data_IF_269089510863
#
_entry.id   IF_269089510863
#
_cell.length_a   1.000
_cell.length_b   1.000
_cell.length_c   1.000
_cell.angle_alpha   90.00
_cell.angle_beta   90.00
_cell.angle_gamma   90.00
#
_symmetry.space_group_name_H-M   'P 1'
#
loop_
_entity.id
_entity.type
_entity.pdbx_description
1 polymer ?
2 polymer ?
3 non-polymer ?
4 non-polymer ?
5 non-polymer ?
6 non-polymer ?
7 water ?
#
# COMPACT_ATOMS: atom_id res chain seq x y z
N UNK A 1 -1.11 7.34 12.67
CA UNK A 1 -1.26 5.99 13.22
C UNK A 1 -1.49 6.12 14.72
N UNK A 2 -2.57 5.49 15.24
CA UNK A 2 -2.91 5.46 16.66
C UNK A 2 -2.44 4.13 17.28
N UNK A 3 -1.70 4.22 18.39
CA UNK A 3 -1.28 3.06 19.15
C UNK A 3 -0.28 2.14 18.50
N UNK A 4 0.57 2.68 17.62
CA UNK A 4 1.60 1.90 16.95
C UNK A 4 2.95 2.22 17.56
N UNK A 5 4.00 2.14 16.76
CA UNK A 5 5.34 2.45 17.25
C UNK A 5 6.09 3.11 16.13
N UNK A 6 7.26 3.69 16.44
CA UNK A 6 8.10 4.28 15.40
C UNK A 6 8.60 3.09 14.52
N UNK A 7 8.50 3.25 13.18
CA UNK A 7 9.03 2.24 12.26
C UNK A 7 10.55 2.48 12.29
N UNK A 8 11.41 1.55 12.76
CA UNK A 8 12.86 1.84 12.73
C UNK A 8 13.28 2.31 11.34
N UNK A 9 14.14 3.34 11.26
CA UNK A 9 14.60 3.93 9.99
C UNK A 9 15.05 2.85 9.00
N UNK A 10 14.45 2.87 7.81
CA UNK A 10 14.78 1.89 6.77
C UNK A 10 13.94 0.63 6.78
N UNK A 11 13.07 0.44 7.79
CA UNK A 11 12.25 -0.79 7.86
C UNK A 11 10.93 -0.69 7.09
N UNK A 12 10.54 0.49 6.55
CA UNK A 12 9.34 0.62 5.72
C UNK A 12 9.86 1.34 4.44
N UNK A 13 10.81 0.71 3.67
CA UNK A 13 11.47 1.46 2.59
C UNK A 13 10.61 1.78 1.38
N UNK A 14 9.41 1.24 1.31
CA UNK A 14 8.47 1.52 0.22
C UNK A 14 7.53 2.68 0.62
N UNK A 15 7.58 3.16 1.89
CA UNK A 15 6.69 4.23 2.32
C UNK A 15 6.96 5.52 1.54
N UNK A 16 5.90 6.13 1.03
CA UNK A 16 6.01 7.40 0.31
C UNK A 16 5.32 8.50 1.14
N UNK A 17 5.89 9.69 1.13
CA UNK A 17 5.26 10.86 1.71
C UNK A 17 4.86 11.79 0.54
N UNK A 18 3.60 12.17 0.48
CA UNK A 18 3.13 13.08 -0.57
C UNK A 18 2.96 14.49 0.00
N UNK A 19 3.51 15.48 -0.73
CA UNK A 19 3.50 16.90 -0.35
C UNK A 19 2.85 17.76 -1.42
N UNK A 20 2.08 18.77 -0.99
CA UNK A 20 1.50 19.77 -1.89
C UNK A 20 1.93 21.14 -1.35
N UNK A 21 2.77 21.87 -2.13
CA UNK A 21 3.34 23.15 -1.68
C UNK A 21 4.17 22.96 -0.38
N UNK A 22 4.85 21.82 -0.27
CA UNK A 22 5.67 21.50 0.91
C UNK A 22 4.95 21.01 2.16
N UNK A 23 3.61 21.05 2.15
CA UNK A 23 2.75 20.62 3.25
C UNK A 23 2.39 19.12 3.07
N UNK A 24 2.35 18.39 4.17
CA UNK A 24 1.98 16.97 4.23
C UNK A 24 0.59 16.77 3.65
N UNK A 25 0.45 15.90 2.66
CA UNK A 25 -0.85 15.63 2.07
C UNK A 25 -1.38 14.23 2.46
N UNK A 26 -0.59 13.19 2.14
CA UNK A 26 -0.99 11.78 2.26
C UNK A 26 0.25 10.90 2.22
N UNK A 27 0.02 9.61 2.33
CA UNK A 27 1.05 8.61 2.15
C UNK A 27 0.85 7.97 0.79
N UNK A 28 1.74 7.04 0.49
CA UNK A 28 1.71 6.28 -0.75
C UNK A 28 2.64 5.08 -0.64
N UNK A 29 2.64 4.23 -1.65
CA UNK A 29 3.52 3.04 -1.69
C UNK A 29 4.24 2.99 -2.99
N UNK A 30 5.55 2.88 -2.94
CA UNK A 30 6.40 2.70 -4.11
C UNK A 30 6.23 1.25 -4.56
N UNK A 31 5.90 1.01 -5.85
CA UNK A 31 5.76 -0.38 -6.32
C UNK A 31 6.85 -0.74 -7.37
N UNK A 32 7.58 0.25 -7.87
CA UNK A 32 8.77 0.06 -8.74
C UNK A 32 9.45 1.40 -8.77
N UNK A 33 10.46 1.64 -9.62
CA UNK A 33 11.19 2.92 -9.58
C UNK A 33 10.40 4.16 -10.05
N UNK A 34 9.27 4.03 -10.78
CA UNK A 34 8.57 5.25 -11.21
C UNK A 34 7.11 5.32 -10.76
N UNK A 35 6.57 4.23 -10.21
CA UNK A 35 5.16 4.18 -9.84
C UNK A 35 4.89 4.09 -8.37
N UNK A 36 3.91 4.86 -7.94
CA UNK A 36 3.46 4.96 -6.56
C UNK A 36 1.95 4.74 -6.51
N UNK A 37 1.49 3.92 -5.57
CA UNK A 37 0.06 3.68 -5.35
C UNK A 37 -0.37 4.52 -4.12
N UNK A 38 -1.46 5.27 -4.24
CA UNK A 38 -2.01 6.07 -3.13
C UNK A 38 -3.56 5.98 -3.16
N UNK A 39 -4.28 6.88 -2.44
CA UNK A 39 -5.73 6.86 -2.41
C UNK A 39 -6.24 7.99 -3.27
N UNK A 40 -7.31 7.75 -4.07
CA UNK A 40 -7.89 8.81 -4.90
C UNK A 40 -8.39 10.02 -4.07
N UNK A 41 -8.91 9.80 -2.85
CA UNK A 41 -9.48 10.90 -2.06
C UNK A 41 -8.45 11.98 -1.68
N UNK A 42 -7.14 11.63 -1.70
CA UNK A 42 -5.99 12.51 -1.43
C UNK A 42 -5.99 13.70 -2.40
N UNK A 43 -6.59 13.51 -3.59
CA UNK A 43 -6.52 14.51 -4.65
C UNK A 43 -7.80 15.30 -4.89
N UNK A 44 -8.84 15.11 -4.06
CA UNK A 44 -10.13 15.80 -4.18
C UNK A 44 -10.04 17.33 -4.15
N UNK A 45 -9.08 17.89 -3.41
CA UNK A 45 -8.96 19.34 -3.25
C UNK A 45 -7.68 19.92 -3.84
N UNK A 46 -7.01 19.19 -4.73
CA UNK A 46 -5.79 19.73 -5.36
C UNK A 46 -6.17 20.72 -6.49
N UNK A 47 -5.52 21.89 -6.49
CA UNK A 47 -5.64 22.89 -7.58
C UNK A 47 -4.24 23.11 -8.16
N UNK A 48 -3.22 23.08 -7.29
CA UNK A 48 -1.80 23.25 -7.62
C UNK A 48 -1.19 21.88 -8.02
N UNK A 49 -1.66 21.30 -9.15
CA UNK A 49 -1.20 20.00 -9.67
C UNK A 49 0.31 19.94 -9.93
N UNK A 50 0.95 21.08 -10.28
CA UNK A 50 2.40 21.20 -10.54
C UNK A 50 3.28 21.18 -9.27
N UNK A 51 2.65 21.37 -8.08
CA UNK A 51 3.32 21.43 -6.78
C UNK A 51 3.18 20.15 -5.93
N UNK A 52 2.90 19.02 -6.59
CA UNK A 52 2.73 17.72 -5.96
C UNK A 52 4.07 17.02 -5.99
N UNK A 53 4.60 16.66 -4.81
CA UNK A 53 5.91 16.03 -4.66
C UNK A 53 5.79 14.70 -3.90
N UNK A 54 6.55 13.68 -4.32
CA UNK A 54 6.63 12.40 -3.61
C UNK A 54 8.02 12.33 -3.01
N UNK A 55 8.10 11.97 -1.73
CA UNK A 55 9.37 11.82 -1.05
C UNK A 55 9.53 10.35 -0.64
N UNK A 56 10.69 9.74 -1.03
CA UNK A 56 11.06 8.35 -0.71
C UNK A 56 12.20 8.40 0.26
N UNK A 57 12.41 7.33 1.03
CA UNK A 57 13.50 7.27 2.00
C UNK A 57 13.34 8.22 3.17
N UNK A 58 12.12 8.72 3.36
CA UNK A 58 11.82 9.66 4.44
C UNK A 58 11.64 8.89 5.74
N UNK A 59 12.01 9.51 6.86
CA UNK A 59 11.82 8.86 8.15
C UNK A 59 11.39 9.93 9.19
N UNK A 60 12.27 10.89 9.44
CA UNK A 60 12.05 11.98 10.41
C UNK A 60 11.85 13.30 9.64
N UNK A 61 10.68 13.92 9.81
CA UNK A 61 10.33 15.15 9.11
C UNK A 61 11.06 16.40 9.59
N UNK A 62 11.74 16.33 10.74
CA UNK A 62 12.41 17.52 11.28
C UNK A 62 13.83 17.70 10.78
N UNK A 63 14.41 16.64 10.19
CA UNK A 63 15.81 16.65 9.75
C UNK A 63 15.97 16.05 8.35
N UNK A 64 16.90 16.60 7.56
CA UNK A 64 17.31 16.04 6.28
C UNK A 64 18.55 15.19 6.60
N UNK A 65 18.51 13.87 6.34
CA UNK A 65 19.71 13.06 6.61
C UNK A 65 20.44 12.59 5.34
N UNK A 66 19.96 12.97 4.16
CA UNK A 66 20.61 12.59 2.91
C UNK A 66 20.03 11.36 2.22
N UNK A 67 19.19 10.57 2.91
CA UNK A 67 18.54 9.37 2.32
C UNK A 67 17.25 9.70 1.59
N UNK A 68 16.70 10.90 1.81
CA UNK A 68 15.43 11.32 1.21
C UNK A 68 15.61 11.56 -0.28
N UNK A 69 14.62 11.13 -1.10
CA UNK A 69 14.63 11.40 -2.54
C UNK A 69 13.29 12.00 -2.88
N UNK A 70 13.30 13.21 -3.44
CA UNK A 70 12.10 13.96 -3.85
C UNK A 70 11.94 13.89 -5.35
N UNK A 71 10.71 13.66 -5.81
CA UNK A 71 10.35 13.61 -7.22
C UNK A 71 9.03 14.29 -7.42
N UNK A 72 8.92 15.02 -8.52
CA UNK A 72 7.66 15.65 -8.92
C UNK A 72 6.76 14.52 -9.44
N UNK A 73 5.47 14.66 -9.20
CA UNK A 73 4.47 13.70 -9.65
C UNK A 73 4.02 14.15 -11.05
N UNK A 74 4.35 13.37 -12.09
CA UNK A 74 4.04 13.70 -13.48
C UNK A 74 2.57 13.40 -13.82
N UNK A 75 1.99 12.38 -13.19
CA UNK A 75 0.62 11.97 -13.50
C UNK A 75 -0.07 11.33 -12.30
N UNK A 76 -1.38 11.61 -12.11
CA UNK A 76 -2.21 11.02 -11.07
C UNK A 76 -3.33 10.33 -11.85
N UNK A 77 -3.44 9.01 -11.73
CA UNK A 77 -4.44 8.22 -12.45
C UNK A 77 -5.44 7.66 -11.48
N UNK A 78 -6.71 7.97 -11.73
CA UNK A 78 -7.84 7.63 -10.90
C UNK A 78 -8.82 6.76 -11.70
N UNK A 79 -9.46 5.73 -11.09
CA UNK A 79 -10.45 4.95 -11.84
C UNK A 79 -11.70 5.79 -12.13
N UNK A 80 -12.32 5.56 -13.31
CA UNK A 80 -13.52 6.31 -13.72
C UNK A 80 -14.67 6.19 -12.73
N UNK A 81 -14.70 5.08 -11.99
CA UNK A 81 -15.75 4.74 -11.04
C UNK A 81 -15.64 5.48 -9.69
N UNK A 82 -14.48 6.10 -9.42
CA UNK A 82 -14.27 6.89 -8.20
C UNK A 82 -15.08 8.18 -8.30
N UNK A 83 -15.82 8.55 -7.25
CA UNK A 83 -16.59 9.81 -7.24
C UNK A 83 -16.00 10.71 -6.15
N UNK A 84 -15.49 11.92 -6.44
CA UNK A 84 -14.93 12.76 -5.35
C UNK A 84 -15.88 12.97 -4.17
N UNK A 85 -15.31 12.95 -2.98
CA UNK A 85 -16.07 13.11 -1.74
C UNK A 85 -16.67 11.82 -1.23
N UNK A 86 -16.48 10.70 -1.98
CA UNK A 86 -17.01 9.39 -1.58
C UNK A 86 -15.84 8.43 -1.29
N UNK A 87 -16.15 7.19 -0.85
CA UNK A 87 -15.17 6.22 -0.39
C UNK A 87 -14.86 5.06 -1.34
N UNK A 88 -15.81 4.68 -2.21
CA UNK A 88 -15.61 3.54 -3.11
C UNK A 88 -14.52 3.77 -4.17
N UNK A 89 -13.79 2.72 -4.59
CA UNK A 89 -12.72 2.82 -5.62
C UNK A 89 -11.65 3.82 -5.24
N UNK A 90 -11.25 3.81 -3.96
CA UNK A 90 -10.32 4.80 -3.41
C UNK A 90 -8.88 4.41 -3.68
N UNK A 91 -8.45 4.63 -4.92
CA UNK A 91 -7.09 4.28 -5.38
C UNK A 91 -6.62 5.27 -6.43
N UNK A 92 -5.32 5.54 -6.43
CA UNK A 92 -4.67 6.42 -7.41
C UNK A 92 -3.35 5.83 -7.74
N UNK A 93 -2.96 5.90 -8.99
CA UNK A 93 -1.65 5.43 -9.46
C UNK A 93 -0.89 6.64 -9.94
N UNK A 94 0.28 6.86 -9.35
CA UNK A 94 1.10 8.05 -9.61
C UNK A 94 2.34 7.72 -10.37
N UNK A 95 2.60 8.49 -11.44
CA UNK A 95 3.83 8.33 -12.21
C UNK A 95 4.78 9.44 -11.75
N UNK A 96 6.02 9.08 -11.37
CA UNK A 96 7.03 10.03 -10.96
C UNK A 96 7.68 10.63 -12.21
N UNK A 97 8.09 11.91 -12.16
CA UNK A 97 8.71 12.57 -13.33
C UNK A 97 10.04 11.89 -13.75
N UNK A 98 10.80 11.40 -12.77
CA UNK A 98 12.08 10.74 -12.96
C UNK A 98 12.08 9.56 -12.01
N UNK A 99 12.72 8.40 -12.35
CA UNK A 99 12.76 7.28 -11.38
C UNK A 99 13.45 7.65 -10.08
N UNK A 100 13.09 6.98 -8.97
CA UNK A 100 13.85 7.10 -7.73
C UNK A 100 15.01 6.08 -7.90
N UNK A 101 16.08 6.26 -7.12
CA UNK A 101 17.24 5.37 -7.10
C UNK A 101 17.03 4.39 -5.92
N UNK A 102 17.02 3.08 -6.22
CA UNK A 102 16.86 2.08 -5.17
C UNK A 102 18.13 2.02 -4.35
N UNK A 103 17.97 2.06 -3.02
CA UNK A 103 19.08 2.09 -2.05
C UNK A 103 18.60 1.24 -0.86
N UNK A 104 19.40 1.13 0.23
CA UNK A 104 18.95 0.43 1.44
C UNK A 104 17.71 1.08 2.02
N UNK A 105 17.48 2.39 1.74
CA UNK A 105 16.34 3.13 2.31
C UNK A 105 15.16 3.35 1.39
N UNK A 106 15.29 2.96 0.12
CA UNK A 106 14.22 3.18 -0.88
C UNK A 106 14.10 1.85 -1.64
N UNK A 107 13.04 1.11 -1.37
CA UNK A 107 12.81 -0.19 -1.98
C UNK A 107 11.34 -0.31 -2.29
N UNK A 108 10.94 -0.83 -3.46
CA UNK A 108 9.50 -0.98 -3.72
C UNK A 108 8.89 -2.17 -3.01
N UNK A 109 7.58 -2.08 -2.79
CA UNK A 109 6.79 -3.16 -2.23
C UNK A 109 6.27 -3.97 -3.43
N UNK A 110 6.16 -5.32 -3.32
CA UNK A 110 5.67 -6.13 -4.44
C UNK A 110 4.18 -5.91 -4.66
N UNK A 111 3.78 -5.57 -5.89
CA UNK A 111 2.38 -5.48 -6.25
C UNK A 111 2.13 -6.95 -6.64
N UNK A 112 1.27 -7.69 -5.92
CA UNK A 112 1.14 -9.14 -6.22
C UNK A 112 0.23 -9.40 -7.40
N UNK A 113 0.20 -10.67 -7.90
CA UNK A 113 -0.78 -11.06 -8.90
C UNK A 113 -2.14 -11.17 -8.23
N UNK A 114 -3.25 -10.96 -8.97
CA UNK A 114 -4.59 -11.02 -8.39
C UNK A 114 -4.89 -12.37 -7.71
N UNK A 115 -4.67 -13.51 -8.41
CA UNK A 115 -4.98 -14.85 -7.86
C UNK A 115 -4.22 -15.12 -6.59
N UNK A 116 -2.91 -14.89 -6.58
CA UNK A 116 -2.09 -15.06 -5.39
C UNK A 116 -2.63 -14.19 -4.20
N UNK A 117 -3.03 -12.94 -4.50
CA UNK A 117 -3.56 -12.01 -3.51
C UNK A 117 -4.91 -12.47 -2.98
N UNK A 118 -5.80 -12.92 -3.87
CA UNK A 118 -7.14 -13.38 -3.45
C UNK A 118 -7.12 -14.72 -2.69
N UNK A 119 -6.40 -15.70 -3.20
CA UNK A 119 -6.46 -17.02 -2.58
C UNK A 119 -5.40 -17.30 -1.50
N UNK A 120 -4.40 -16.42 -1.36
CA UNK A 120 -3.37 -16.66 -0.35
C UNK A 120 -3.21 -15.47 0.60
N UNK A 121 -2.88 -14.27 0.04
CA UNK A 121 -2.59 -13.06 0.87
C UNK A 121 -3.79 -12.62 1.66
N UNK A 122 -5.00 -12.74 1.09
CA UNK A 122 -6.25 -12.36 1.75
C UNK A 122 -6.51 -13.16 3.05
N UNK A 123 -5.79 -14.28 3.24
CA UNK A 123 -5.92 -15.13 4.42
C UNK A 123 -4.80 -14.93 5.44
N UNK A 124 -3.81 -14.07 5.17
CA UNK A 124 -2.77 -13.78 6.18
C UNK A 124 -3.49 -12.83 7.15
N UNK A 125 -3.55 -13.18 8.44
CA UNK A 125 -4.31 -12.44 9.45
C UNK A 125 -3.86 -11.01 9.62
N UNK A 126 -2.59 -10.85 10.02
CA UNK A 126 -1.98 -9.58 10.33
C UNK A 126 -1.17 -9.00 9.19
N UNK A 127 -1.25 -7.67 9.07
CA UNK A 127 -0.52 -6.87 8.09
C UNK A 127 -0.12 -5.53 8.70
N UNK A 128 0.89 -4.85 8.15
CA UNK A 128 1.34 -3.58 8.71
C UNK A 128 0.80 -2.39 7.93
N UNK A 129 0.39 -1.34 8.66
CA UNK A 129 -0.10 -0.05 8.13
C UNK A 129 0.85 0.99 8.66
N UNK A 130 1.19 1.99 7.85
CA UNK A 130 2.19 2.96 8.30
C UNK A 130 1.91 4.36 7.76
N UNK A 131 2.51 5.37 8.40
CA UNK A 131 2.36 6.76 7.97
C UNK A 131 2.78 7.78 9.02
N UNK A 132 2.74 9.05 8.61
CA UNK A 132 3.07 10.18 9.50
C UNK A 132 1.77 10.88 9.90
N UNK A 133 0.69 10.11 9.99
CA UNK A 133 -0.61 10.67 10.37
C UNK A 133 -0.70 10.96 11.85
N UNK A 134 -1.90 11.38 12.25
CA UNK A 134 -2.23 11.74 13.63
C UNK A 134 -2.00 10.57 14.56
N UNK A 135 -1.40 10.88 15.70
CA UNK A 135 -1.11 9.88 16.73
C UNK A 135 -2.36 9.61 17.55
N UNK A 136 -3.36 10.49 17.43
CA UNK A 136 -4.63 10.46 18.17
C UNK A 136 -5.67 11.09 17.32
N UNK A 137 -6.94 10.69 17.56
CA UNK A 137 -8.10 11.34 16.96
C UNK A 137 -8.09 12.80 17.51
N UNK A 138 -8.15 13.82 16.61
CA UNK A 138 -8.09 15.25 16.95
C UNK A 138 -6.73 15.64 17.60
N UNK A 139 -5.67 14.91 17.25
CA UNK A 139 -4.32 15.11 17.74
C UNK A 139 -3.33 15.51 16.66
N UNK A 140 -2.12 15.84 17.08
CA UNK A 140 -1.04 16.25 16.18
C UNK A 140 -0.52 15.03 15.34
N UNK A 141 0.07 15.31 14.16
CA UNK A 141 0.67 14.32 13.26
C UNK A 141 2.06 13.93 13.76
N UNK A 142 2.56 12.74 13.40
CA UNK A 142 3.86 12.25 13.84
C UNK A 142 5.02 12.90 13.10
N UNK A 143 6.15 13.11 13.79
CA UNK A 143 7.38 13.62 13.16
C UNK A 143 8.20 12.44 12.58
N UNK A 144 8.07 11.26 13.19
CA UNK A 144 8.76 10.04 12.74
C UNK A 144 7.74 9.06 12.21
N UNK A 145 8.12 8.29 11.19
CA UNK A 145 7.21 7.30 10.57
C UNK A 145 6.77 6.27 11.58
N UNK A 146 5.44 6.04 11.65
CA UNK A 146 4.86 5.09 12.57
C UNK A 146 4.33 3.86 11.82
N UNK A 147 4.30 2.74 12.51
CA UNK A 147 3.83 1.47 11.95
C UNK A 147 2.92 0.78 12.98
N UNK A 148 1.92 0.08 12.49
CA UNK A 148 0.98 -0.66 13.31
C UNK A 148 0.62 -1.99 12.64
N UNK A 149 0.56 -3.07 13.43
CA UNK A 149 0.13 -4.41 12.98
C UNK A 149 -1.38 -4.51 13.20
N UNK A 150 -2.11 -4.81 12.15
CA UNK A 150 -3.58 -4.89 12.24
C UNK A 150 -4.09 -6.21 11.69
N UNK A 151 -5.11 -6.82 12.31
CA UNK A 151 -5.69 -8.05 11.74
C UNK A 151 -6.83 -7.73 10.77
N UNK A 152 -6.93 -8.52 9.69
CA UNK A 152 -7.95 -8.35 8.67
C UNK A 152 -9.19 -9.14 9.09
N UNK A 153 -10.37 -8.61 8.75
CA UNK A 153 -11.65 -9.20 9.04
C UNK A 153 -12.37 -9.56 7.78
N UNK A 154 -13.21 -10.62 7.84
CA UNK A 154 -14.12 -10.94 6.74
C UNK A 154 -15.17 -9.82 6.83
N UNK A 155 -15.71 -9.35 5.69
CA UNK A 155 -16.64 -8.22 5.67
C UNK A 155 -17.93 -8.51 6.49
N UNK A 156 -18.43 -9.79 6.48
CA UNK A 156 -19.59 -10.17 7.30
C UNK A 156 -19.31 -9.86 8.78
N UNK A 157 -18.15 -10.32 9.29
CA UNK A 157 -17.72 -10.09 10.66
C UNK A 157 -17.56 -8.61 10.99
N UNK A 158 -17.00 -7.79 10.05
CA UNK A 158 -16.83 -6.34 10.20
C UNK A 158 -18.20 -5.67 10.45
N UNK A 159 -19.17 -5.96 9.54
CA UNK A 159 -20.53 -5.41 9.59
C UNK A 159 -21.29 -5.83 10.86
N UNK A 160 -21.09 -7.09 11.32
CA UNK A 160 -21.70 -7.64 12.52
C UNK A 160 -21.08 -7.04 13.80
N UNK A 161 -19.73 -7.01 13.89
CA UNK A 161 -18.95 -6.49 15.03
C UNK A 161 -18.98 -4.96 15.18
N UNK A 162 -19.38 -4.23 14.13
CA UNK A 162 -19.43 -2.77 14.15
C UNK A 162 -20.69 -2.20 14.80
N UNK A 163 -20.59 -0.99 15.37
CA UNK A 163 -21.69 -0.28 16.03
C UNK A 163 -22.65 0.32 15.02
N UNK A 167 -26.31 6.99 8.07
CA UNK A 167 -25.53 7.88 7.20
C UNK A 167 -24.16 7.30 6.85
N UNK A 168 -23.70 6.29 7.63
CA UNK A 168 -22.41 5.60 7.48
C UNK A 168 -22.24 4.92 6.12
N UNK A 169 -21.03 4.95 5.51
CA UNK A 169 -20.86 4.29 4.20
C UNK A 169 -20.88 2.76 4.31
N UNK A 170 -21.29 2.11 3.21
CA UNK A 170 -21.34 0.65 3.09
C UNK A 170 -19.91 0.13 2.84
N UNK A 171 -19.68 -1.16 3.15
CA UNK A 171 -18.40 -1.81 2.89
C UNK A 171 -18.60 -2.66 1.64
N UNK A 172 -18.01 -2.21 0.52
CA UNK A 172 -18.14 -2.81 -0.81
C UNK A 172 -17.09 -3.90 -1.03
N UNK A 173 -17.16 -4.56 -2.21
CA UNK A 173 -16.20 -5.60 -2.61
C UNK A 173 -14.84 -4.98 -3.00
N UNK A 174 -14.78 -3.65 -3.08
CA UNK A 174 -13.56 -2.89 -3.38
C UNK A 174 -12.90 -2.41 -2.09
N UNK A 175 -13.33 -2.97 -0.94
CA UNK A 175 -12.78 -2.60 0.39
C UNK A 175 -12.63 -3.81 1.27
N UNK A 176 -11.90 -3.64 2.39
CA UNK A 176 -11.84 -4.62 3.45
C UNK A 176 -11.60 -3.90 4.75
N UNK A 177 -11.99 -4.56 5.87
CA UNK A 177 -11.84 -4.02 7.22
C UNK A 177 -10.63 -4.61 7.89
N UNK A 178 -9.95 -3.81 8.69
CA UNK A 178 -8.80 -4.29 9.45
C UNK A 178 -8.59 -3.44 10.68
N UNK A 179 -8.17 -4.07 11.76
CA UNK A 179 -7.92 -3.34 12.99
C UNK A 179 -8.60 -3.92 14.22
N UNK A 180 -9.00 -3.01 15.12
CA UNK A 180 -9.52 -3.31 16.44
C UNK A 180 -10.70 -2.42 16.72
N UNK A 181 -11.67 -2.94 17.48
CA UNK A 181 -12.90 -2.23 17.86
C UNK A 181 -12.87 -1.66 19.28
N UNK A 182 -11.75 -1.77 20.02
CA UNK A 182 -11.63 -1.32 21.42
C UNK A 182 -11.11 0.13 21.57
N UNK A 183 -10.98 0.84 20.44
CA UNK A 183 -10.53 2.23 20.39
C UNK A 183 -9.08 2.52 20.71
N UNK A 184 -8.20 1.50 20.61
CA UNK A 184 -6.79 1.68 20.95
C UNK A 184 -5.81 1.81 19.78
N UNK A 185 -6.11 1.16 18.63
CA UNK A 185 -5.19 1.06 17.49
C UNK A 185 -5.90 1.22 16.18
N UNK A 186 -5.37 2.10 15.32
CA UNK A 186 -5.96 2.33 14.00
C UNK A 186 -5.04 3.17 13.14
N UNK A 187 -5.38 3.29 11.86
CA UNK A 187 -4.65 4.24 11.03
C UNK A 187 -5.48 5.52 11.16
N UNK A 188 -4.95 6.68 10.73
CA UNK A 188 -5.65 7.96 10.90
C UNK A 188 -5.67 8.78 9.60
N UNK A 189 -6.40 9.91 9.65
CA UNK A 189 -6.63 10.89 8.58
C UNK A 189 -5.42 11.08 7.64
N UNK A 190 -4.30 11.53 8.22
CA UNK A 190 -3.05 11.80 7.51
C UNK A 190 -2.25 10.58 7.06
N UNK A 191 -2.72 9.37 7.37
CA UNK A 191 -2.07 8.13 6.91
C UNK A 191 -2.66 7.67 5.56
N UNK A 192 -3.77 8.30 5.13
CA UNK A 192 -4.51 8.00 3.89
C UNK A 192 -3.56 7.81 2.73
N UNK A 193 -3.81 6.78 1.93
CA UNK A 193 -2.98 6.48 0.77
C UNK A 193 -1.80 5.58 1.06
N UNK A 194 -1.46 5.41 2.35
CA UNK A 194 -0.31 4.62 2.76
C UNK A 194 -0.51 3.13 2.58
N UNK A 195 0.57 2.32 2.77
CA UNK A 195 0.43 0.87 2.55
C UNK A 195 -0.17 0.08 3.70
N UNK A 196 -0.92 -0.96 3.35
CA UNK A 196 -1.36 -2.07 4.19
C UNK A 196 -0.55 -3.20 3.50
N UNK A 197 0.56 -3.60 4.14
CA UNK A 197 1.54 -4.54 3.62
C UNK A 197 1.47 -5.88 4.34
N UNK A 198 1.46 -6.99 3.55
CA UNK A 198 1.32 -8.36 4.06
C UNK A 198 2.58 -9.20 3.80
N UNK A 199 3.10 -9.85 4.85
CA UNK A 199 4.26 -10.72 4.74
C UNK A 199 3.82 -12.15 4.35
N UNK A 200 4.51 -12.74 3.36
CA UNK A 200 4.25 -14.12 2.95
C UNK A 200 5.54 -14.75 2.44
N UNK A 201 6.00 -15.77 3.18
CA UNK A 201 7.20 -16.56 2.90
C UNK A 201 8.42 -15.69 2.57
N UNK A 202 8.73 -14.78 3.49
CA UNK A 202 9.94 -13.94 3.43
C UNK A 202 9.84 -12.69 2.58
N UNK A 203 8.66 -12.41 2.00
CA UNK A 203 8.47 -11.22 1.13
C UNK A 203 7.22 -10.44 1.48
N UNK A 204 7.29 -9.08 1.33
CA UNK A 204 6.12 -8.22 1.60
C UNK A 204 5.38 -7.82 0.35
N UNK A 205 4.04 -7.75 0.44
CA UNK A 205 3.18 -7.42 -0.69
C UNK A 205 2.16 -6.35 -0.34
N UNK A 206 1.73 -5.63 -1.37
CA UNK A 206 0.68 -4.62 -1.24
C UNK A 206 -0.70 -5.26 -1.31
N UNK A 207 -1.46 -5.19 -0.19
CA UNK A 207 -2.83 -5.73 -0.10
C UNK A 207 -3.89 -4.67 0.10
N UNK A 208 -3.53 -3.55 0.70
CA UNK A 208 -4.52 -2.52 0.95
C UNK A 208 -3.96 -1.12 0.88
N UNK A 209 -4.84 -0.13 0.85
CA UNK A 209 -4.47 1.28 0.88
C UNK A 209 -5.29 1.91 2.01
N UNK A 210 -4.63 2.68 2.91
CA UNK A 210 -5.34 3.41 3.99
C UNK A 210 -6.40 4.30 3.33
N UNK A 211 -7.69 4.01 3.59
CA UNK A 211 -8.76 4.69 2.90
C UNK A 211 -9.66 5.55 3.82
N UNK A 212 -10.47 4.93 4.69
CA UNK A 212 -11.41 5.69 5.53
C UNK A 212 -11.79 4.96 6.82
N UNK A 213 -12.53 5.66 7.67
CA UNK A 213 -13.06 5.17 8.95
C UNK A 213 -13.88 6.25 9.64
N UNK A 214 -14.62 5.88 10.69
CA UNK A 214 -15.40 6.85 11.48
C UNK A 214 -14.44 7.38 12.54
N UNK A 215 -13.91 8.59 12.31
CA UNK A 215 -12.86 9.17 13.16
C UNK A 215 -11.62 8.30 13.10
N UNK A 216 -10.82 8.29 14.19
CA UNK A 216 -9.59 7.49 14.32
C UNK A 216 -9.72 6.71 15.60
N UNK A 217 -9.55 5.37 15.56
CA UNK A 217 -9.65 4.50 16.75
C UNK A 217 -10.96 4.76 17.57
N UNK A 218 -12.12 4.78 16.88
CA UNK A 218 -13.44 4.98 17.48
C UNK A 218 -13.92 3.62 17.97
N UNK A 219 -14.38 3.53 19.24
CA UNK A 219 -14.87 2.25 19.80
C UNK A 219 -16.00 1.69 18.91
N UNK A 220 -15.93 0.39 18.65
CA UNK A 220 -16.89 -0.33 17.81
C UNK A 220 -16.69 -0.15 16.32
N UNK A 221 -15.58 0.49 15.89
CA UNK A 221 -15.29 0.71 14.48
C UNK A 221 -13.87 0.25 14.09
N UNK A 222 -13.73 -0.21 12.84
CA UNK A 222 -12.47 -0.70 12.28
C UNK A 222 -12.02 0.22 11.14
N UNK A 223 -10.73 0.17 10.77
CA UNK A 223 -10.23 0.90 9.61
C UNK A 223 -10.73 0.24 8.34
N UNK A 224 -10.98 1.02 7.28
CA UNK A 224 -11.44 0.51 5.98
C UNK A 224 -10.31 0.80 4.98
N UNK A 225 -9.91 -0.25 4.24
CA UNK A 225 -8.78 -0.25 3.31
C UNK A 225 -9.25 -0.58 1.90
N UNK A 226 -8.64 0.02 0.88
CA UNK A 226 -8.97 -0.31 -0.51
C UNK A 226 -8.42 -1.71 -0.77
N UNK A 227 -9.25 -2.58 -1.34
CA UNK A 227 -8.89 -3.95 -1.65
C UNK A 227 -8.13 -3.93 -2.98
N UNK A 228 -6.81 -3.79 -2.88
CA UNK A 228 -5.88 -3.64 -3.99
C UNK A 228 -6.02 -4.78 -5.04
N UNK A 229 -6.31 -6.02 -4.59
CA UNK A 229 -6.48 -7.22 -5.47
C UNK A 229 -7.48 -7.00 -6.61
N UNK A 230 -8.47 -6.13 -6.39
CA UNK A 230 -9.51 -5.81 -7.38
C UNK A 230 -8.96 -4.93 -8.50
N UNK A 231 -7.82 -4.25 -8.26
CA UNK A 231 -7.21 -3.28 -9.17
C UNK A 231 -5.91 -3.70 -9.85
N UNK A 232 -5.42 -4.93 -9.59
CA UNK A 232 -4.14 -5.41 -10.15
C UNK A 232 -4.05 -5.27 -11.67
N UNK A 233 -5.06 -5.77 -12.41
CA UNK A 233 -5.06 -5.73 -13.88
C UNK A 233 -5.14 -4.29 -14.37
N UNK A 234 -5.98 -3.46 -13.71
CA UNK A 234 -6.15 -2.05 -14.04
C UNK A 234 -4.80 -1.30 -13.88
N UNK A 235 -4.09 -1.55 -12.78
CA UNK A 235 -2.78 -0.98 -12.48
C UNK A 235 -1.73 -1.44 -13.49
N UNK A 236 -1.69 -2.76 -13.78
CA UNK A 236 -0.73 -3.34 -14.72
C UNK A 236 -0.86 -2.79 -16.14
N UNK A 237 -2.10 -2.62 -16.61
CA UNK A 237 -2.34 -2.07 -17.96
C UNK A 237 -1.89 -0.63 -18.02
N UNK A 238 -2.13 0.15 -16.96
CA UNK A 238 -1.69 1.56 -16.94
C UNK A 238 -0.20 1.69 -16.92
N UNK A 239 0.49 0.84 -16.14
CA UNK A 239 1.95 0.90 -16.07
C UNK A 239 2.62 0.53 -17.41
N UNK A 240 1.94 -0.23 -18.26
CA UNK A 240 2.44 -0.60 -19.59
C UNK A 240 2.07 0.44 -20.67
N UNK A 241 1.47 1.57 -20.27
CA UNK A 241 1.01 2.58 -21.22
C UNK A 241 1.86 3.82 -21.23
N UNK A 242 1.83 4.54 -22.36
CA UNK A 242 2.59 5.77 -22.53
C UNK A 242 2.01 6.92 -21.74
N UNK A 243 2.85 7.82 -21.16
CA UNK A 243 2.31 9.00 -20.46
C UNK A 243 1.46 9.88 -21.40
N UNK A 244 0.52 10.66 -20.83
CA UNK A 244 -0.36 11.55 -21.57
C UNK A 244 -0.25 12.94 -21.02
N UNK A 245 -0.42 14.01 -21.85
CA UNK A 245 -0.37 15.38 -21.28
C UNK A 245 -1.42 15.58 -20.17
N UNK A 246 -1.13 16.49 -19.25
CA UNK A 246 -2.00 16.80 -18.11
C UNK A 246 -1.71 15.89 -16.93
N UNK A 247 -1.70 16.42 -15.71
CA UNK A 247 -1.37 15.63 -14.52
C UNK A 247 -2.49 14.66 -14.18
N UNK A 248 -3.71 15.14 -14.02
CA UNK A 248 -4.79 14.22 -13.69
C UNK A 248 -5.32 13.43 -14.89
N UNK A 249 -5.45 12.11 -14.75
CA UNK A 249 -6.02 11.25 -15.79
C UNK A 249 -7.07 10.35 -15.16
N UNK A 250 -8.27 10.33 -15.73
CA UNK A 250 -9.29 9.39 -15.29
C UNK A 250 -9.22 8.24 -16.28
N UNK A 251 -9.09 7.00 -15.79
CA UNK A 251 -8.99 5.82 -16.64
C UNK A 251 -10.13 4.88 -16.37
N UNK A 252 -10.72 4.29 -17.43
CA UNK A 252 -11.85 3.37 -17.24
C UNK A 252 -11.55 2.21 -16.33
N UNK A 253 -12.50 1.89 -15.47
CA UNK A 253 -12.43 0.76 -14.57
C UNK A 253 -13.74 -0.02 -14.80
N UNK A 254 -13.72 -1.36 -15.03
CA UNK A 254 -12.56 -2.27 -15.04
C UNK A 254 -11.54 -1.99 -16.16
N UNK B 1 -4.41 -27.13 -7.99
CA UNK B 1 -3.30 -27.27 -7.05
C UNK B 1 -3.02 -25.92 -6.36
N UNK B 2 -3.08 -24.82 -7.13
CA UNK B 2 -2.78 -23.45 -6.67
C UNK B 2 -3.69 -22.95 -5.54
N UNK B 3 -4.96 -23.42 -5.47
CA UNK B 3 -5.89 -22.98 -4.41
C UNK B 3 -5.48 -23.46 -3.03
N UNK B 4 -4.85 -24.66 -2.97
CA UNK B 4 -4.39 -25.33 -1.75
C UNK B 4 -2.93 -25.01 -1.44
N UNK B 5 -2.72 -24.27 -0.33
CA UNK B 5 -1.42 -23.82 0.21
C UNK B 5 -0.51 -23.21 -0.88
N UNK B 6 -1.13 -22.45 -1.82
CA UNK B 6 -0.47 -21.72 -2.91
C UNK B 6 0.28 -22.68 -3.89
N UNK B 7 -0.20 -23.92 -3.97
CA UNK B 7 0.38 -24.98 -4.81
C UNK B 7 1.80 -25.34 -4.41
N UNK B 8 2.19 -24.96 -3.19
CA UNK B 8 3.54 -25.13 -2.66
C UNK B 8 4.48 -24.00 -3.10
N UNK B 9 3.99 -23.06 -3.93
CA UNK B 9 4.85 -21.96 -4.44
C UNK B 9 5.21 -20.92 -3.37
N UNK B 10 6.42 -20.39 -3.44
CA UNK B 10 6.83 -19.30 -2.55
C UNK B 10 6.12 -17.99 -2.97
N UNK B 11 5.93 -17.79 -4.29
CA UNK B 11 5.27 -16.60 -4.81
C UNK B 11 4.03 -16.96 -5.64
N UNK B 12 4.07 -16.83 -6.98
CA UNK B 12 2.91 -17.05 -7.84
C UNK B 12 2.78 -18.47 -8.32
N UNK B 13 1.54 -18.90 -8.56
CA UNK B 13 1.16 -20.24 -8.97
C UNK B 13 0.22 -20.21 -10.17
N UNK B 14 0.51 -21.03 -11.21
CA UNK B 14 -0.36 -21.20 -12.38
C UNK B 14 -0.79 -22.66 -12.51
N UNK B 15 -2.09 -22.91 -12.63
CA UNK B 15 -2.64 -24.25 -12.83
C UNK B 15 -2.59 -24.57 -14.31
N UNK B 16 -2.24 -25.82 -14.66
CA UNK B 16 -2.19 -26.25 -16.05
C UNK B 16 -3.05 -27.50 -16.28
N UNK B 17 -3.36 -27.78 -17.57
CA UNK B 17 -4.20 -28.91 -18.02
C UNK B 17 -3.63 -30.21 -17.46
N UNK B 18 -4.37 -30.77 -16.49
CA UNK B 18 -4.01 -31.97 -15.76
C UNK B 18 -3.66 -31.65 -14.32
N UNK B 19 -2.83 -32.50 -13.68
CA UNK B 19 -2.38 -32.27 -12.30
C UNK B 19 -1.10 -31.35 -12.30
N UNK B 20 -0.78 -30.75 -13.48
CA UNK B 20 0.36 -29.87 -13.74
C UNK B 20 0.25 -28.49 -13.08
N UNK B 21 1.35 -28.04 -12.45
CA UNK B 21 1.43 -26.76 -11.74
C UNK B 21 2.77 -26.08 -12.08
N UNK B 22 2.75 -24.77 -12.31
CA UNK B 22 3.99 -24.00 -12.53
C UNK B 22 4.05 -22.84 -11.53
N UNK B 23 5.13 -22.76 -10.76
CA UNK B 23 5.35 -21.63 -9.85
C UNK B 23 6.06 -20.57 -10.65
N UNK B 24 5.84 -19.31 -10.31
CA UNK B 24 6.48 -18.19 -10.98
C UNK B 24 6.89 -17.16 -9.93
N UNK B 25 7.70 -16.19 -10.32
CA UNK B 25 8.24 -15.19 -9.41
C UNK B 25 7.97 -13.80 -9.95
N UNK B 26 7.97 -12.81 -9.04
CA UNK B 26 7.88 -11.40 -9.39
C UNK B 26 9.22 -11.05 -10.08
N UNK B 27 9.25 -9.98 -10.88
CA UNK B 27 10.44 -9.45 -11.53
C UNK B 27 11.49 -9.19 -10.47
N UNK B 28 12.76 -9.39 -10.82
CA UNK B 28 13.87 -9.23 -9.88
C UNK B 28 14.09 -10.50 -9.07
N UNK B 29 13.41 -11.58 -9.43
CA UNK B 29 13.53 -12.92 -8.79
C UNK B 29 13.59 -14.01 -9.88
N UNK B 30 14.23 -15.14 -9.55
CA UNK B 30 14.29 -16.32 -10.44
C UNK B 30 13.86 -17.54 -9.64
N UNK B 31 13.21 -18.47 -10.33
CA UNK B 31 12.73 -19.69 -9.72
C UNK B 31 13.89 -20.69 -9.59
N UNK B 32 14.02 -21.31 -8.42
CA UNK B 32 15.06 -22.32 -8.21
C UNK B 32 14.66 -23.67 -8.85
N UNK B 33 15.63 -24.61 -8.98
CA UNK B 33 15.40 -25.93 -9.59
C UNK B 33 14.42 -26.80 -8.80
N UNK B 34 14.12 -26.41 -7.54
CA UNK B 34 13.07 -27.08 -6.76
C UNK B 34 11.69 -26.78 -7.35
N UNK B 35 11.62 -25.76 -8.19
CA UNK B 35 10.40 -25.36 -8.89
C UNK B 35 9.40 -24.59 -8.05
N UNK B 36 9.74 -24.26 -6.81
CA UNK B 36 8.86 -23.54 -5.86
C UNK B 36 9.49 -22.25 -5.28
N UNK B 37 10.81 -22.25 -5.04
CA UNK B 37 11.51 -21.16 -4.37
C UNK B 37 11.93 -20.06 -5.32
N UNK B 38 11.90 -18.83 -4.83
CA UNK B 38 12.30 -17.65 -5.60
C UNK B 38 13.52 -17.05 -4.98
N UNK B 39 14.54 -16.79 -5.80
CA UNK B 39 15.75 -16.17 -5.30
C UNK B 39 15.95 -14.76 -5.95
N UNK B 40 16.36 -13.71 -5.20
CA UNK B 40 16.59 -12.40 -5.82
C UNK B 40 17.64 -12.43 -6.94
N UNK B 41 17.41 -11.71 -8.03
CA UNK B 41 18.38 -11.59 -9.13
C UNK B 41 18.98 -10.16 -9.16
N UNK B 42 18.49 -9.28 -8.27
CA UNK B 42 18.92 -7.87 -8.21
C UNK B 42 19.31 -7.51 -6.82
N UNK B 43 19.97 -6.37 -6.67
CA UNK B 43 20.43 -5.86 -5.40
C UNK B 43 19.24 -5.49 -4.49
N UNK B 44 18.19 -4.85 -5.07
CA UNK B 44 17.04 -4.38 -4.29
C UNK B 44 15.72 -4.98 -4.77
N UNK B 45 15.52 -6.31 -4.53
CA UNK B 45 14.24 -6.92 -4.96
C UNK B 45 13.08 -6.36 -4.16
N UNK B 46 11.89 -6.32 -4.78
CA UNK B 46 10.69 -5.80 -4.12
C UNK B 46 10.31 -6.63 -2.88
N UNK B 47 9.75 -5.94 -1.88
CA UNK B 47 9.25 -6.59 -0.68
C UNK B 47 10.24 -7.22 0.27
N UNK B 48 11.53 -6.85 0.15
CA UNK B 48 12.62 -7.26 1.03
C UNK B 48 13.26 -6.03 1.62
N UNK B 49 13.58 -6.06 2.92
CA UNK B 49 14.11 -4.93 3.69
C UNK B 49 15.62 -5.07 3.83
N UNK B 50 16.40 -4.30 3.05
CA UNK B 50 17.87 -4.45 3.09
C UNK B 50 18.54 -4.41 4.44
N UNK B 51 18.10 -3.53 5.36
CA UNK B 51 18.80 -3.47 6.67
C UNK B 51 18.55 -4.76 7.48
N UNK B 52 17.38 -5.42 7.27
CA UNK B 52 17.08 -6.68 7.93
C UNK B 52 17.78 -7.86 7.24
N UNK B 53 17.84 -7.85 5.89
CA UNK B 53 18.50 -8.84 5.04
C UNK B 53 20.02 -8.87 5.30
N UNK B 54 20.64 -7.68 5.45
CA UNK B 54 22.08 -7.52 5.71
C UNK B 54 22.30 -7.48 7.24
N UNK B 55 21.86 -8.54 7.94
CA UNK B 55 21.96 -8.65 9.40
C UNK B 55 22.04 -10.12 9.83
X LIG C 1 -9.39 6.80 9.38
X LIG C 1 -8.93 6.86 8.06
X LIG C 1 -9.90 8.04 9.71
X LIG C 1 -9.35 5.61 10.12
X LIG C 1 -9.16 8.20 7.60
X LIG C 1 -8.45 5.70 7.47
X LIG C 1 -9.76 8.88 8.63
X LIG C 1 -8.88 4.46 9.51
X LIG C 1 -8.44 4.52 8.19
X LIG C 1 -10.25 10.27 8.75
X LIG C 1 -7.92 3.05 7.40
X LIG C 1 -9.94 11.05 7.74
X LIG C 1 -10.92 10.63 9.72
X LIG C 1 -10.30 8.29 10.61
X LIG C 1 -9.67 5.60 11.16
X LIG C 1 -8.89 8.59 6.63
X LIG C 1 -8.09 5.72 6.43
X LIG C 1 -8.85 3.52 10.04
X LIG C 1 -10.29 11.98 7.87
X LIG D 1 14.08 13.51 7.05
X LIG E 1 11.85 15.03 -10.52
X LIG E 1 13.23 14.57 -10.61
X LIG E 1 11.60 15.96 -11.58
X LIG E 1 10.94 13.95 -10.59
X LIG E 1 11.68 15.74 -9.28
X LIG F 1 -3.77 23.10 -3.57
X LIG F 1 -3.42 22.23 -4.66
X LIG F 1 -2.85 24.23 -3.55
X LIG F 1 -3.70 22.37 -2.31
X LIG F 1 -5.13 23.62 -3.74
X LIG G 1 -16.64 0.52 10.14
X LIG G 1 -15.51 1.05 9.41
X LIG G 1 -17.38 -0.42 9.31
X LIG G 1 -16.16 -0.20 11.33
X LIG G 1 -17.51 1.64 10.48
X LIG H 1 5.39 -4.13 -11.09
X LIG H 1 4.48 -5.08 -11.72
X LIG H 1 5.83 -3.12 -12.05
X LIG H 1 6.58 -4.85 -10.63
X LIG H 1 4.69 -3.48 -10.02
X LIG I 1 -10.11 14.27 -9.29
X LIG I 1 -10.72 13.19 -8.60
X LIG I 1 -10.43 15.60 -8.65
X LIG I 1 -9.62 16.63 -9.22
X LIG I 1 -11.88 15.97 -8.80
X LIG I 1 -12.33 16.72 -7.67
X LIG J 1 8.59 -3.97 10.77
X LIG J 1 8.48 -2.55 10.80
X LIG J 1 9.19 -4.45 9.46
X LIG J 1 9.41 -5.87 9.53
X LIG J 1 8.36 -4.14 8.24
X LIG J 1 8.06 -2.75 8.11
#
# INVERSE_FOLDING_TARGET
IVGGKVCPKGECPWQVLLLVNGAQLCGGTLINTIWVVSAAHCFDKIKNWRNLIAVLGEHDLSEHDGDEQSRRVAQVIIPSTYVPGTTNHDIALLRLHQPVVLTDHVVPLCLPERTFSERTLAFVRFSLVSGWGQLLDRGATALELMVLNVPRLMTQDCLQQSRKVGDSPNITEYMFCAGYSDGSKDSCKGDSGGPHATHYRGTWYLTGIVSWGQGCATVGHFGVYTRVSQYIEWLQKLMRSEPRPGVLLRAPFP
ICVNENGGCEQYCSDHTGTKRSCRCHEGYSLLADGVSCTPTVEYPCGKIPILEKR
3ZB C1 C2 N3 C4 C5 C6 C7 C8 C9 C10 CL O12 O13 H14 H15 H16 H17 H18 H19
CA CA
SO4 S O1 O2 O3 O4
SO4 S O1 O2 O3 O4
SO4 S O1 O2 O3 O4
SO4 S O1 O2 O3 O4
GOL C1 O1 C2 O2 C3 O3
GOL C1 O1 C2 O2 C3 O3
#
